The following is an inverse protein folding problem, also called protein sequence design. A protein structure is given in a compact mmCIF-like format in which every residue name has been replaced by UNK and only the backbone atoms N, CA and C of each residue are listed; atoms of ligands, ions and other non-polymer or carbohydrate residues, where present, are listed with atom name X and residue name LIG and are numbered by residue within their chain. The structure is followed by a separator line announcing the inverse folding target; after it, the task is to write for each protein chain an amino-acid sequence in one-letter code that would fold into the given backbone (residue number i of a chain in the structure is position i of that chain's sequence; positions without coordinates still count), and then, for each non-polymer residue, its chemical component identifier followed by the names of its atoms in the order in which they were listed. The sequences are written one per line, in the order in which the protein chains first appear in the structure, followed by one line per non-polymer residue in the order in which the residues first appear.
data_IF_281918392466
#
_entry.id   IF_281918392466
#
_cell.length_a   1.000
_cell.length_b   1.000
_cell.length_c   1.000
_cell.angle_alpha   90.00
_cell.angle_beta   90.00
_cell.angle_gamma   90.00
#
_symmetry.space_group_name_H-M   'P 1'
#
loop_
_entity.id
_entity.type
_entity.pdbx_description
1 polymer ?
#
# COMPACT_ATOMS: atom_id res chain seq x y z
N UNK A 1 5.43 23.19 16.27
CA UNK A 1 4.43 22.40 17.40
C UNK A 1 3.39 22.69 18.40
N UNK A 2 1.71 22.32 17.86
CA UNK A 2 0.65 22.46 18.65
C UNK A 2 0.89 21.16 19.97
N UNK A 3 0.23 21.96 21.47
CA UNK A 3 0.51 21.08 22.67
C UNK A 3 -0.33 20.34 22.64
N UNK A 4 -1.65 20.03 21.56
CA UNK A 4 -2.72 19.07 22.02
C UNK A 4 -2.31 17.43 21.07
N UNK A 5 -1.39 17.57 20.36
CA UNK A 5 -0.87 15.88 20.18
C UNK A 5 -1.87 15.16 19.13
N UNK A 6 -2.63 15.99 18.27
CA UNK A 6 -3.75 15.51 17.16
C UNK A 6 -3.15 15.75 16.26
N UNK A 7 -2.67 15.08 15.28
CA UNK A 7 -1.55 14.94 14.33
C UNK A 7 -3.16 14.79 13.06
N UNK A 8 -3.07 14.98 12.02
CA UNK A 8 -4.38 15.76 11.33
C UNK A 8 -4.44 14.15 10.22
N UNK A 9 -5.44 13.22 10.93
CA UNK A 9 -5.58 11.71 10.45
C UNK A 9 -6.26 11.13 8.71
N UNK A 10 -5.12 11.71 7.86
CA UNK A 10 -5.34 11.76 6.53
C UNK A 10 -5.22 10.52 6.01
N UNK A 11 -5.66 9.51 6.06
CA UNK A 11 -6.02 8.06 5.86
C UNK A 11 -6.98 8.24 4.84
N UNK A 12 -6.55 7.20 3.72
CA UNK A 12 -7.57 7.68 2.49
C UNK A 12 -8.25 6.78 2.08
N UNK A 13 -9.47 6.60 3.44
CA UNK A 13 -10.50 5.89 3.30
C UNK A 13 -12.02 7.17 3.54
N UNK A 14 -11.29 8.09 4.08
CA UNK A 14 -11.97 9.72 3.56
C UNK A 14 -12.18 10.25 2.39
N UNK A 15 -11.27 9.82 1.67
CA UNK A 15 -11.23 10.72 0.23
C UNK A 15 -12.13 9.83 -0.41
N UNK A 16 -12.91 8.85 -0.37
CA UNK A 16 -13.73 8.33 -1.34
C UNK A 16 -14.66 7.85 -0.59
N UNK A 17 -15.23 8.18 0.80
CA UNK A 17 -16.29 8.10 1.77
C UNK A 17 -16.59 9.39 1.80
N UNK A 18 -16.18 10.58 1.80
CA UNK A 18 -16.35 12.25 1.95
C UNK A 18 -16.56 12.70 0.21
N UNK A 19 -15.95 11.67 -0.11
CA UNK A 19 -16.46 11.80 -2.12
C UNK A 19 -17.56 11.66 -1.86
N UNK A 20 -18.35 10.49 -1.38
CA UNK A 20 -19.85 10.15 -1.11
C UNK A 20 -20.75 11.71 -0.57
N UNK A 21 -20.19 12.20 0.38
CA UNK A 21 -21.00 13.45 1.04
C UNK A 21 -20.02 14.76 1.39
N UNK A 22 -20.04 15.18 0.57
CA UNK A 22 -19.70 17.03 0.24
C UNK A 22 -18.47 17.75 0.94
N UNK A 23 -17.82 17.91 0.09
CA UNK A 23 -16.95 19.15 -0.23
C UNK A 23 -15.99 19.02 -1.25
N UNK A 24 -15.89 20.23 -2.00
CA UNK A 24 -15.40 20.27 -3.36
C UNK A 24 -13.78 19.03 -3.82
N UNK A 25 -13.83 18.31 -4.50
CA UNK A 25 -13.07 18.34 -4.67
C UNK A 25 -13.20 17.63 -6.61
N UNK A 26 -11.99 18.30 -7.54
CA UNK A 26 -12.69 18.96 -8.99
C UNK A 26 -12.75 17.11 -9.59
N UNK A 27 -13.44 17.03 -10.85
CA UNK A 27 -14.28 15.97 -10.95
C UNK A 27 -13.41 15.41 -12.15
N UNK A 28 -12.41 15.60 -11.89
CA UNK A 28 -11.09 15.05 -13.47
C UNK A 28 -10.92 13.88 -12.16
N UNK A 29 -10.17 14.32 -10.91
CA UNK A 29 -9.36 13.57 -10.09
C UNK A 29 -10.31 11.76 -9.51
N UNK A 30 -11.74 12.30 -9.52
CA UNK A 30 -12.62 11.15 -9.12
C UNK A 30 -12.54 10.37 -10.42
N UNK A 31 -12.75 10.93 -11.58
CA UNK A 31 -13.02 9.99 -12.55
C UNK A 31 -11.68 9.11 -12.64
N UNK A 32 -10.62 9.94 -12.92
CA UNK A 32 -8.79 9.01 -12.52
C UNK A 32 -9.39 8.02 -11.96
N UNK A 33 -9.18 8.43 -10.21
CA UNK A 33 -9.27 7.21 -9.66
C UNK A 33 -10.50 6.11 -9.54
N UNK A 34 -11.87 6.20 -10.22
CA UNK A 34 -12.36 4.82 -10.35
C UNK A 34 -11.72 4.61 -11.84
N UNK A 35 -11.63 4.91 -12.78
CA UNK A 35 -10.78 4.33 -13.80
C UNK A 35 -9.39 3.26 -13.73
N UNK A 36 -8.59 3.89 -12.68
CA UNK A 36 -7.56 3.39 -11.95
C UNK A 36 -8.24 1.53 -11.07
N UNK A 37 -9.44 2.25 -10.50
CA UNK A 37 -9.93 0.88 -9.83
C UNK A 37 -10.35 -0.24 -10.54
N UNK A 38 -11.57 0.37 -11.59
CA UNK A 38 -11.57 -0.47 -12.40
C UNK A 38 -10.76 -0.99 -13.26
N UNK A 39 -9.23 -0.76 -13.95
CA UNK A 39 -8.13 -1.65 -14.27
C UNK A 39 -7.48 -2.48 -13.19
N UNK A 40 -7.60 -2.43 -12.05
CA UNK A 40 -6.96 -3.39 -10.62
C UNK A 40 -8.32 -4.51 -10.31
N UNK A 41 -9.35 -4.17 -10.78
CA UNK A 41 -10.36 -5.07 -10.85
C UNK A 41 -10.56 -6.00 -11.80
N UNK A 42 -9.88 -5.39 -12.60
CA UNK A 42 -9.66 -6.59 -13.81
C UNK A 42 -8.70 -7.30 -14.12
N UNK A 43 -7.13 -6.60 -13.38
CA UNK A 43 -6.16 -7.23 -13.45
C UNK A 43 -6.20 -8.50 -11.97
N UNK A 44 -6.89 -8.46 -11.29
CA UNK A 44 -7.96 -9.47 -9.87
C UNK A 44 -7.69 -10.45 -10.61
N UNK A 45 -8.32 -10.61 -11.63
CA UNK A 45 -9.26 -11.90 -12.26
C UNK A 45 -8.35 -12.49 -13.47
N UNK A 46 -7.14 -12.08 -13.31
CA UNK A 46 -6.48 -12.49 -14.51
C UNK A 46 -5.28 -13.63 -13.69
N UNK A 47 -5.84 -14.95 -13.51
CA UNK A 47 -5.26 -15.84 -12.83
C UNK A 47 -4.05 -16.67 -13.60
N UNK A 48 -3.08 -16.39 -12.89
CA UNK A 48 -1.59 -17.20 -13.27
C UNK A 48 -1.50 -18.52 -12.24
N UNK A 49 -1.70 -19.76 -13.50
CA UNK A 49 -2.12 -20.89 -13.03
C UNK A 49 -0.47 -21.31 -12.86
N UNK A 50 0.42 -22.27 -12.09
CA UNK A 50 1.52 -22.06 -11.51
C UNK A 50 2.71 -21.24 -11.07
N UNK A 51 2.97 -21.26 -9.92
CA UNK A 51 4.45 -21.27 -9.03
C UNK A 51 4.22 -20.88 -7.28
N UNK A 52 4.64 -21.74 -6.87
CA UNK A 52 4.46 -21.50 -5.16
C UNK A 52 4.76 -20.15 -4.46
N UNK A 53 5.19 -19.06 -5.02
CA UNK A 53 5.34 -17.91 -4.71
C UNK A 53 4.76 -16.88 -5.69
N UNK A 54 3.31 -16.89 -5.76
CA UNK A 54 2.51 -15.93 -6.71
C UNK A 54 1.56 -15.36 -5.51
N UNK A 55 2.10 -13.63 -6.04
CA UNK A 55 1.22 -12.90 -5.17
C UNK A 55 -0.31 -13.26 -5.96
N UNK A 56 -1.24 -13.41 -4.70
CA UNK A 56 -2.83 -13.36 -4.80
C UNK A 56 -3.47 -12.69 -4.45
N UNK A 57 -4.27 -12.40 -5.21
CA UNK A 57 -5.52 -11.30 -4.40
C UNK A 57 -6.91 -12.11 -3.71
N UNK A 58 -6.64 -11.61 -2.71
CA UNK A 58 -8.34 -11.67 -1.72
C UNK A 58 -8.89 -10.30 -1.05
N UNK A 59 -10.39 -10.52 -0.84
CA UNK A 59 -10.85 -9.55 0.19
C UNK A 59 -10.24 -8.99 1.34
N UNK A 60 -10.22 -7.79 1.64
CA UNK A 60 -10.15 -7.84 3.06
C UNK A 60 -11.00 -8.19 4.42
N UNK A 61 -11.89 -9.22 3.96
CA UNK A 61 -13.09 -9.92 4.35
C UNK A 61 -11.95 -11.80 4.86
N UNK A 62 -10.84 -11.37 4.02
CA UNK A 62 -10.10 -13.08 4.15
C UNK A 62 -9.72 -13.32 5.28
N UNK A 63 -10.22 -14.08 6.36
CA UNK A 63 -9.87 -14.27 7.70
C UNK A 63 -8.62 -15.23 7.43
N UNK A 64 -7.32 -15.17 6.73
CA UNK A 64 -6.15 -15.85 7.43
C UNK A 64 -5.22 -14.71 7.69
N UNK A 65 -4.77 -16.42 8.82
CA UNK A 65 -4.16 -15.82 9.72
C UNK A 65 -2.91 -15.79 9.10
N UNK A 66 -1.31 -14.72 9.63
CA UNK A 66 -0.67 -14.36 9.04
C UNK A 66 -0.38 -12.81 9.42
N UNK A 67 1.13 -12.49 8.74
CA UNK A 67 2.04 -11.48 8.83
C UNK A 67 1.72 -10.15 7.56
N UNK A 68 1.02 -8.94 8.25
CA UNK A 68 0.21 -7.77 7.21
C UNK A 68 1.99 -7.35 7.33
N UNK A 69 1.75 -6.59 5.87
CA UNK A 69 2.75 -6.39 5.33
C UNK A 69 2.70 -4.84 4.19
N UNK A 70 3.14 -3.57 5.04
CA UNK A 70 2.99 -2.32 3.88
C UNK A 70 4.56 -2.87 2.67
N UNK A 71 3.81 -2.54 1.40
CA UNK A 71 5.02 -2.01 0.31
C UNK A 71 4.89 -1.43 -0.56
N UNK A 72 5.77 -0.27 -0.38
CA UNK A 72 5.98 1.50 -0.77
C UNK A 72 6.90 0.63 -2.24
N UNK A 73 6.47 0.69 -3.02
CA UNK A 73 6.82 1.33 -4.64
C UNK A 73 7.21 2.79 -4.98
N UNK A 74 8.38 2.58 -5.08
CA UNK A 74 8.96 4.27 -5.56
C UNK A 74 9.76 3.81 -6.97
N UNK A 75 9.09 3.90 -8.23
CA UNK A 75 9.95 3.68 -9.44
C UNK A 75 10.17 2.12 -9.30
N UNK A 76 11.44 2.07 -9.74
CA UNK A 76 12.11 0.61 -9.46
C UNK A 76 12.34 0.25 -7.74
N UNK A 77 12.15 0.81 -6.71
CA UNK A 77 12.93 0.50 -5.47
C UNK A 77 11.24 0.60 -5.10
N UNK A 78 11.75 -1.05 -4.08
CA UNK A 78 10.64 -1.82 -3.30
C UNK A 78 11.12 -1.66 -1.49
N UNK A 79 10.18 -0.76 -1.05
CA UNK A 79 10.53 -0.73 0.64
C UNK A 79 9.57 -1.62 1.31
N UNK A 80 9.62 -2.83 2.31
CA UNK A 80 8.65 -3.50 2.84
C UNK A 80 8.74 -3.10 4.16
N UNK A 81 7.53 -2.85 4.51
CA UNK A 81 7.41 -3.16 6.00
C UNK A 81 6.62 -3.92 6.59
N UNK A 82 6.54 -4.84 7.91
CA UNK A 82 6.15 -5.76 8.37
C UNK A 82 4.99 -4.77 9.23
N UNK A 83 4.18 -5.25 10.04
CA UNK A 83 3.12 -4.87 10.72
C UNK A 83 2.37 -5.72 11.88
N UNK A 84 3.43 -5.85 12.76
CA UNK A 84 2.47 -6.70 14.00
C UNK A 84 1.71 -5.83 14.58
N UNK A 85 0.38 -5.92 14.45
CA UNK A 85 -0.62 -5.54 15.57
C UNK A 85 -1.15 -6.59 16.14
N UNK A 86 -1.74 -6.73 17.50
CA UNK A 86 -2.72 -7.34 18.31
C UNK A 86 -4.10 -7.10 17.48
N UNK A 87 -4.15 -6.31 16.96
CA UNK A 87 -5.57 -6.01 16.17
C UNK A 87 -5.62 -6.28 15.05
N UNK A 88 -7.08 -6.89 14.61
CA UNK A 88 -7.50 -7.39 12.92
C UNK A 88 -7.15 -6.13 12.02
N UNK A 89 -6.95 -4.89 12.21
CA UNK A 89 -6.53 -3.67 11.36
C UNK A 89 -5.93 -3.02 12.20
N UNK A 90 -4.58 -2.74 12.15
CA UNK A 90 -3.22 -2.14 12.67
C UNK A 90 -3.51 -0.45 12.02
N UNK A 91 -4.35 0.11 11.72
CA UNK A 91 -5.01 1.10 11.43
C UNK A 91 -5.56 1.90 12.39
N UNK A 92 -6.46 1.34 13.04
CA UNK A 92 -7.26 1.26 14.58
C UNK A 92 -6.33 0.83 15.68
N UNK A 93 -5.16 1.17 15.99
CA UNK A 93 -5.20 -0.02 17.21
C UNK A 93 -5.92 0.87 18.67
N UNK A 94 -6.61 -0.31 18.77
CA UNK A 94 -7.34 -0.25 19.89
C UNK A 94 -6.78 -0.45 21.44
N UNK A 95 -5.86 0.55 21.47
CA UNK A 95 -4.83 0.02 22.52
C UNK A 95 -3.74 -0.94 22.78
N UNK A 96 -3.53 -1.78 21.51
CA UNK A 96 -2.29 -2.39 21.35
C UNK A 96 -1.31 -1.60 20.59
N UNK A 97 -0.51 -2.03 21.03
CA UNK A 97 0.71 -1.58 20.37
C UNK A 97 1.00 -1.91 18.52
N UNK A 98 1.05 -1.15 17.54
CA UNK A 98 1.43 -1.90 16.62
C UNK A 98 3.15 -1.47 16.53
N UNK A 99 3.65 -2.38 16.12
CA UNK A 99 4.76 -2.24 15.87
C UNK A 99 4.81 -2.45 14.20
N UNK A 100 5.74 -1.64 13.69
CA UNK A 100 6.50 -1.36 12.84
C UNK A 100 7.99 -1.46 11.83
N UNK A 101 8.69 -2.57 11.63
CA UNK A 101 9.58 -2.56 11.20
C UNK A 101 9.90 -2.93 9.82
N UNK A 102 11.18 -2.51 9.42
CA UNK A 102 11.82 -2.51 8.05
C UNK A 102 11.84 -4.03 8.12
N UNK A 103 10.96 -4.74 6.80
CA UNK A 103 11.39 -6.56 6.36
C UNK A 103 11.64 -6.63 4.73
N UNK A 104 12.31 -7.77 4.33
CA UNK A 104 12.74 -7.88 3.31
C UNK A 104 11.47 -9.04 2.82
N UNK A 105 11.31 -7.89 1.18
CA UNK A 105 10.04 -8.89 0.16
C UNK A 105 11.18 -9.69 -0.98
N UNK A 106 10.71 -10.99 -0.47
CA UNK A 106 11.48 -11.98 -2.01
C UNK A 106 11.39 -11.25 -2.75
N UNK A 107 11.99 -11.24 -3.57
CA UNK A 107 12.79 -10.89 -4.62
C UNK A 107 11.52 -11.19 -5.78
N UNK A 108 10.63 -12.45 -5.49
CA UNK A 108 10.03 -12.71 -6.64
C UNK A 108 8.56 -12.06 -6.30
N UNK A 109 8.35 -12.19 -5.08
CA UNK A 109 7.07 -11.02 -4.55
C UNK A 109 7.55 -9.34 -4.90
N UNK A 110 8.58 -9.07 -5.03
CA UNK A 110 9.23 -7.37 -4.94
C UNK A 110 8.68 -7.33 -6.71
N UNK A 111 9.01 -8.36 -7.92
CA UNK A 111 8.72 -7.56 -8.98
C UNK A 111 7.51 -8.03 -9.18
N UNK A 112 6.25 -8.71 -8.61
CA UNK A 112 5.25 -8.59 -8.62
C UNK A 112 4.29 -6.92 -8.00
N UNK A 113 5.25 -6.71 -7.12
CA UNK A 113 4.27 -5.71 -6.82
C UNK A 113 5.02 -4.33 -8.13
N UNK A 114 6.37 -4.81 -8.14
CA UNK A 114 6.84 -4.10 -9.65
C UNK A 114 5.52 -3.57 -10.52
N UNK A 115 5.30 -4.96 -11.37
CA UNK A 115 4.89 -5.33 -12.40
C UNK A 115 2.81 -4.40 -12.23
N UNK A 116 2.97 -4.81 -11.13
CA UNK A 116 1.16 -4.27 -10.34
C UNK A 116 1.56 -2.44 -10.63
N UNK A 117 2.24 -2.01 -10.02
CA UNK A 117 2.10 -0.33 -9.85
C UNK A 117 2.79 0.33 -11.51
N UNK A 118 3.51 -0.45 -12.45
CA UNK A 118 3.37 -0.24 -13.71
C UNK A 118 2.49 -0.41 -14.37
N UNK A 119 2.06 -1.62 -14.44
CA UNK A 119 0.35 -1.92 -15.18
C UNK A 119 -0.80 -0.50 -14.80
N UNK A 120 -0.87 -0.21 -13.89
CA UNK A 120 -1.38 0.09 -12.98
C UNK A 120 -1.16 2.38 -13.40
N UNK A 121 0.39 2.09 -14.16
CA UNK A 121 0.92 3.76 -14.39
C UNK A 121 0.99 4.57 -12.99
N UNK A 122 1.26 4.28 -12.00
CA UNK A 122 1.86 4.56 -10.67
C UNK A 122 2.73 3.79 -10.24
N UNK A 123 3.28 5.68 -10.03
CA UNK A 123 5.24 5.46 -9.79
C UNK A 123 5.40 5.61 -8.77
N UNK A 124 4.70 5.68 -7.85
CA UNK A 124 4.63 5.95 -6.31
C UNK A 124 3.22 4.94 -5.95
N UNK A 125 3.18 3.76 -5.34
CA UNK A 125 2.01 3.09 -5.04
C UNK A 125 2.25 2.07 -3.59
N UNK A 126 1.34 2.36 -2.77
CA UNK A 126 1.01 1.56 -1.83
C UNK A 126 0.41 0.51 -1.66
N UNK A 127 1.09 -1.16 -1.27
CA UNK A 127 0.40 -2.25 -1.44
C UNK A 127 0.32 -2.96 -0.20
N UNK A 128 -0.84 -3.38 0.33
CA UNK A 128 -1.20 -4.51 1.65
C UNK A 128 -1.57 -5.51 1.07
N UNK A 129 -0.38 -6.23 2.06
CA UNK A 129 -0.14 -7.55 2.11
C UNK A 129 -0.33 -8.48 2.94
N UNK A 130 -0.50 -9.42 3.12
CA UNK A 130 -0.20 -10.83 4.30
C UNK A 130 0.54 -11.77 3.54
N UNK A 131 1.51 -12.06 4.59
CA UNK A 131 2.29 -13.39 4.37
C UNK A 131 1.43 -13.92 5.50
N UNK A 132 1.23 -15.63 4.72
CA UNK A 132 0.73 -16.61 5.40
C UNK A 132 1.81 -17.27 6.53
N UNK A 133 1.62 -17.95 7.20
CA UNK A 133 2.71 -19.01 7.45
C UNK A 133 3.27 -19.95 6.92
N UNK A 134 2.43 -20.18 5.91
CA UNK A 134 2.98 -21.30 4.54
C UNK A 134 3.89 -20.53 3.69
N UNK A 135 4.05 -19.09 3.97
CA UNK A 135 5.02 -18.72 3.17
C UNK A 135 4.12 -17.77 1.86
N UNK A 136 2.82 -17.91 2.12
CA UNK A 136 2.26 -17.20 0.32
C UNK A 136 1.78 -15.83 0.57
N UNK A 137 1.55 -15.21 -0.45
CA UNK A 137 1.61 -13.62 0.07
C UNK A 137 0.05 -13.29 -1.13
N UNK A 138 -0.77 -12.67 -0.39
CA UNK A 138 -1.52 -12.01 -0.55
C UNK A 138 -2.21 -10.48 -0.62
N UNK A 139 -2.56 -10.01 -1.40
CA UNK A 139 -2.84 -8.07 -1.65
C UNK A 139 -4.03 -8.26 -1.73
N UNK A 140 -4.26 -7.46 -0.80
CA UNK A 140 -5.60 -6.56 -0.66
C UNK A 140 -6.07 -5.14 -0.80
N UNK A 141 -5.10 -4.51 -1.39
CA UNK A 141 -5.36 -3.14 -1.55
C UNK A 141 -3.82 -2.47 -2.22
N UNK A 142 -4.07 -1.98 -3.12
CA UNK A 142 -3.00 -0.94 -4.21
C UNK A 142 -3.86 0.53 -4.01
N UNK A 143 -3.33 1.19 -3.43
CA UNK A 143 -3.15 2.60 -2.91
C UNK A 143 -2.05 3.49 -3.87
N UNK A 144 -3.03 4.35 -4.72
CA UNK A 144 -2.44 5.22 -5.50
C UNK A 144 -1.68 6.16 -5.21
N UNK A 145 -2.01 6.57 -3.68
CA UNK A 145 -1.40 7.88 -2.89
C UNK A 145 -0.74 7.56 -1.77
N UNK A 146 -0.02 6.54 -1.54
CA UNK A 146 0.05 6.25 0.25
C UNK A 146 0.80 7.18 0.84
N UNK A 147 0.29 7.23 1.78
CA UNK A 147 1.12 8.18 2.95
C UNK A 147 2.89 6.66 3.36
N UNK A 148 3.48 7.53 3.08
CA UNK A 148 4.90 6.86 3.68
C UNK A 148 5.95 7.37 4.81
N UNK A 149 5.53 8.81 5.44
CA UNK A 149 6.55 9.33 6.54
C UNK A 149 6.76 8.54 7.71
N UNK A 150 5.20 8.11 8.12
CA UNK A 150 4.58 7.17 9.25
C UNK A 150 6.22 5.87 9.00
N UNK A 151 6.01 5.37 7.73
CA UNK A 151 7.04 4.17 7.54
C UNK A 151 7.80 4.42 7.48
N UNK A 152 8.63 5.20 6.69
CA UNK A 152 9.71 5.66 7.10
C UNK A 152 10.43 5.83 8.37
N UNK A 153 9.93 7.00 9.27
CA UNK A 153 10.25 7.58 10.40
C UNK A 153 10.60 5.64 11.55
N UNK A 154 8.97 4.69 11.14
CA UNK A 154 9.68 3.86 12.55
C UNK A 154 10.45 2.80 11.49
N UNK A 155 10.80 2.67 10.07
CA UNK A 155 12.23 1.70 9.53
C UNK A 155 13.09 2.04 9.67
N UNK A 156 13.43 3.46 9.20
CA UNK A 156 14.30 4.40 8.83
C UNK A 156 14.71 3.90 7.01
N UNK A 157 13.81 3.62 6.30
CA UNK A 157 13.48 3.65 4.81
C UNK A 157 13.78 4.52 4.34
N UNK A 158 14.69 5.00 3.10
CA UNK A 158 14.44 6.31 2.59
C UNK A 158 13.84 6.35 1.54
N UNK A 159 12.62 6.27 1.74
CA UNK A 159 11.48 5.90 0.92
C UNK A 159 10.96 7.93 0.34
N UNK A 160 11.56 8.85 1.06
CA UNK A 160 11.49 10.44 0.67
C UNK A 160 12.63 10.49 -0.24
N UNK A 161 13.39 10.27 0.27
CA UNK A 161 14.88 10.01 -1.03
C UNK A 161 14.27 9.39 -2.41
N UNK A 162 14.36 8.11 -2.18
CA UNK A 162 13.61 7.65 -3.50
C UNK A 162 12.67 8.34 -4.74
N UNK A 163 11.75 9.11 -3.91
CA UNK A 163 10.49 10.04 -4.86
C UNK A 163 11.51 10.99 -5.23
N UNK A 164 11.95 12.00 -4.28
CA UNK A 164 13.27 12.64 -4.78
C UNK A 164 13.67 12.76 -6.15
N UNK A 165 14.71 11.23 -6.13
CA UNK A 165 15.19 11.16 -7.25
C UNK A 165 14.29 10.60 -8.58
N UNK A 166 13.14 10.12 -8.12
CA UNK A 166 12.27 9.68 -9.29
C UNK A 166 11.89 11.19 -9.95
N UNK A 167 11.32 12.01 -9.11
CA UNK A 167 10.94 13.20 -9.67
C UNK A 167 12.08 13.91 -10.83
N UNK A 168 13.18 13.75 -9.84
CA UNK A 168 14.13 14.66 -10.49
C UNK A 168 14.59 14.03 -11.68
N UNK A 169 14.58 12.50 -12.01
CA UNK A 169 14.62 11.57 -13.24
C UNK A 169 13.39 11.91 -14.19
N UNK A 170 12.63 12.58 -13.92
CA UNK A 170 11.46 12.79 -14.76
C UNK A 170 11.40 14.10 -15.61
N UNK A 171 12.24 15.03 -14.85
CA UNK A 171 12.31 16.52 -15.52
C UNK A 171 13.02 16.69 -16.62
N UNK A 172 14.10 15.66 -16.76
CA UNK A 172 14.82 15.35 -18.23
C UNK A 172 14.14 14.54 -19.35
#
# INVERSE_FOLDING_TARGET
MDPAGKWPQWTNLLCLRRAQGRTHFHGRRRRQLRKQWRRYQRLRNLRSRNASTTLRTAPRSFSNTGTDCRVHVVGNQVFGCEIASAADDYRYPQDAPTSLSACEVPPQIADQCRQVSRSLNLPVTGIDLRRTPAGEWYCFEVNPSPGFSFYEEATGQPISDAIADLLLLRVN
#
